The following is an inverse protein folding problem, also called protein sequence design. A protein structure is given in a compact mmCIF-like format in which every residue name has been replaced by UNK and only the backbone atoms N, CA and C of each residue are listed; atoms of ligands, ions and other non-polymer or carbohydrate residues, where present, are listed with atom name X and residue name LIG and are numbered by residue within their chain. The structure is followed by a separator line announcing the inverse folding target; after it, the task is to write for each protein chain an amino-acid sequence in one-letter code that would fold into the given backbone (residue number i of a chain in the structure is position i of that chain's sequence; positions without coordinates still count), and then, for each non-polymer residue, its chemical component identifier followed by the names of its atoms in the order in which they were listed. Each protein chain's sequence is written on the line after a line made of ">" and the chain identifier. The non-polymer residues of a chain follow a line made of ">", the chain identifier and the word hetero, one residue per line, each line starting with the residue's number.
data_IF_774438779697
#
_entry.id   IF_774438779697
#
_cell.length_a   1.000
_cell.length_b   1.000
_cell.length_c   1.000
_cell.angle_alpha   90.00
_cell.angle_beta   90.00
_cell.angle_gamma   90.00
#
_symmetry.space_group_name_H-M   'P 1'
#
loop_
_entity.id
_entity.type
_entity.pdbx_description
1 polymer ?
#
# COMPACT_ATOMS: atom_id res chain seq x y z
N UNK A 1 9.60 -28.70 -1.48
CA UNK A 1 9.74 -27.39 -0.79
C UNK A 1 9.13 -26.17 -1.64
N UNK A 2 8.34 -25.86 -1.33
CA UNK A 2 7.49 -24.49 -1.79
C UNK A 2 7.82 -23.23 -0.59
N UNK A 3 7.78 -21.82 -0.98
CA UNK A 3 8.13 -20.44 -0.41
C UNK A 3 9.23 -19.94 -1.11
N UNK A 4 9.52 -19.73 -2.35
CA UNK A 4 10.66 -18.70 -2.81
C UNK A 4 9.83 -17.84 -4.07
N UNK A 5 8.07 -18.37 -4.48
CA UNK A 5 8.30 -17.38 -5.57
C UNK A 5 7.05 -16.04 -5.29
N UNK A 6 6.99 -16.07 -3.83
CA UNK A 6 5.97 -15.05 -3.70
C UNK A 6 6.80 -13.80 -2.74
N UNK A 7 7.24 -14.06 -1.80
CA UNK A 7 8.73 -12.83 -1.76
C UNK A 7 8.71 -11.72 -2.87
N UNK A 8 9.29 -12.52 -3.54
CA UNK A 8 10.21 -11.45 -4.72
C UNK A 8 9.02 -10.85 -5.86
N UNK A 9 7.75 -11.09 -5.73
CA UNK A 9 6.11 -10.33 -6.19
C UNK A 9 6.47 -8.41 -5.63
N UNK A 10 6.12 -9.02 -4.26
CA UNK A 10 5.84 -7.52 -3.60
C UNK A 10 7.13 -7.08 -2.98
N UNK A 11 8.51 -7.58 -3.42
CA UNK A 11 9.34 -6.76 -3.62
C UNK A 11 9.96 -5.65 -5.45
N UNK A 12 8.94 -6.32 -5.89
CA UNK A 12 9.06 -5.18 -7.33
C UNK A 12 7.96 -4.04 -6.78
N UNK A 13 6.94 -4.88 -6.03
CA UNK A 13 5.97 -3.18 -5.98
C UNK A 13 6.38 -2.40 -4.92
N UNK A 14 7.21 -3.19 -3.67
CA UNK A 14 8.12 -2.20 -2.82
C UNK A 14 8.95 -1.07 -3.61
N UNK A 15 9.96 -1.48 -4.44
CA UNK A 15 10.68 -0.83 -5.53
C UNK A 15 10.19 0.09 -6.34
N UNK A 16 9.14 -0.19 -6.55
CA UNK A 16 8.23 0.68 -7.59
C UNK A 16 7.82 1.90 -6.61
N UNK A 17 6.79 1.59 -5.54
CA UNK A 17 6.54 2.58 -4.69
C UNK A 17 7.81 3.56 -4.10
N UNK A 18 9.02 3.09 -3.48
CA UNK A 18 10.07 3.62 -2.92
C UNK A 18 10.57 4.70 -4.32
N UNK A 19 10.58 4.07 -5.14
CA UNK A 19 10.70 5.24 -6.30
C UNK A 19 9.82 6.45 -6.66
N UNK A 20 8.99 5.82 -6.90
CA UNK A 20 7.89 6.93 -6.75
C UNK A 20 7.36 8.03 -5.42
N UNK A 21 7.60 7.46 -4.00
CA UNK A 21 7.59 7.86 -2.95
C UNK A 21 7.95 9.53 -3.03
N UNK A 22 8.75 9.96 -3.55
CA UNK A 22 9.14 11.43 -3.33
C UNK A 22 8.45 12.13 -4.01
N UNK A 23 7.84 12.01 -4.94
CA UNK A 23 6.84 12.53 -6.08
C UNK A 23 5.47 12.44 -5.44
N UNK A 24 5.70 11.38 -4.92
CA UNK A 24 3.98 12.17 -4.34
C UNK A 24 3.94 12.18 -3.22
N UNK A 25 4.81 12.34 -2.69
CA UNK A 25 4.62 13.49 -1.22
C UNK A 25 5.05 14.80 -1.87
N UNK A 26 5.35 15.09 -3.10
CA UNK A 26 5.20 16.33 -3.57
C UNK A 26 3.63 16.58 -3.87
N UNK A 27 3.00 15.98 -4.48
CA UNK A 27 1.25 15.91 -4.52
C UNK A 27 0.57 15.97 -3.75
N UNK A 28 0.80 14.63 -2.55
CA UNK A 28 -0.18 14.45 -1.75
C UNK A 28 1.03 14.69 -0.13
N UNK A 29 -0.76 15.16 1.25
CA UNK A 29 0.49 15.33 2.47
C UNK A 29 0.57 14.00 3.06
N UNK A 30 1.21 12.78 2.20
CA UNK A 30 1.53 11.23 2.80
C UNK A 30 2.63 11.60 4.03
N UNK A 31 2.34 11.12 5.11
CA UNK A 31 2.86 11.17 6.30
C UNK A 31 3.69 10.10 6.24
N UNK A 32 2.75 8.74 5.93
CA UNK A 32 3.45 7.39 5.96
C UNK A 32 2.51 6.57 4.90
N UNK A 33 3.34 5.17 4.52
CA UNK A 33 3.12 4.55 3.23
C UNK A 33 3.47 3.17 3.51
N UNK A 34 3.29 2.11 3.65
CA UNK A 34 3.63 0.44 3.38
C UNK A 34 2.20 -0.39 2.82
N UNK A 35 2.79 -1.15 2.35
CA UNK A 35 2.11 -2.75 1.88
C UNK A 35 1.57 -3.54 2.76
N UNK A 36 0.52 -4.02 3.05
CA UNK A 36 -0.24 -4.87 4.05
C UNK A 36 -0.64 -6.54 3.15
N UNK A 37 -0.83 -6.96 3.79
CA UNK A 37 -2.40 -7.89 3.24
C UNK A 37 -1.57 -9.47 2.68
N UNK A 38 -2.56 -10.12 1.50
CA UNK A 38 -2.58 -10.96 0.89
C UNK A 38 -1.22 -11.04 0.27
N UNK A 39 -0.01 -9.94 -0.09
CA UNK A 39 1.22 -9.86 -0.86
C UNK A 39 2.07 -9.72 0.21
N UNK A 40 1.84 -9.95 1.35
CA UNK A 40 3.05 -9.73 2.58
C UNK A 40 3.22 -11.07 3.40
N UNK A 41 1.91 -11.91 3.14
CA UNK A 41 1.47 -12.65 3.50
C UNK A 41 1.77 -14.11 2.80
N UNK A 42 2.26 -13.82 1.91
CA UNK A 42 2.34 -14.35 0.52
C UNK A 42 1.62 -15.83 -0.06
N UNK A 43 0.31 -15.06 0.58
CA UNK A 43 -1.41 -15.76 0.87
C UNK A 43 -2.21 -15.32 -1.04
N UNK A 44 -1.58 -14.36 -1.79
CA UNK A 44 -2.05 -13.95 -2.92
C UNK A 44 -2.58 -14.73 -3.94
N UNK A 45 -3.29 -14.82 -4.98
CA UNK A 45 -3.85 -15.06 -6.03
C UNK A 45 -3.45 -14.13 -6.95
N UNK A 46 -3.70 -14.62 -8.40
CA UNK A 46 -3.72 -13.88 -10.09
C UNK A 46 -4.41 -12.20 -9.76
N UNK A 47 -5.39 -12.78 -8.82
CA UNK A 47 -6.32 -11.85 -8.57
C UNK A 47 -6.63 -10.73 -7.64
N UNK A 48 -5.80 -10.79 -7.01
CA UNK A 48 -5.68 -10.12 -5.90
C UNK A 48 -5.47 -8.64 -5.96
N UNK A 49 -5.76 -7.50 -5.34
CA UNK A 49 -5.69 -6.69 -5.06
C UNK A 49 -4.81 -6.35 -3.91
N UNK A 50 -3.74 -5.07 -4.75
CA UNK A 50 -2.55 -4.93 -3.87
C UNK A 50 -3.04 -3.68 -2.59
N UNK A 51 -2.76 -4.20 -1.22
CA UNK A 51 -3.31 -3.73 -0.23
C UNK A 51 -2.67 -2.72 0.53
N UNK A 52 -2.04 -1.28 0.28
CA UNK A 52 -1.55 -0.28 0.64
C UNK A 52 -2.23 0.68 1.70
N UNK A 53 -1.52 0.77 3.08
CA UNK A 53 -1.99 1.37 4.11
C UNK A 53 -1.27 2.85 4.07
N UNK A 54 -2.13 3.93 4.03
CA UNK A 54 -1.51 5.62 4.11
C UNK A 54 -2.50 6.15 5.25
N UNK A 55 -0.70 7.10 5.35
CA UNK A 55 -1.24 8.24 6.84
C UNK A 55 -1.20 9.55 6.24
N UNK A 56 -1.68 10.51 6.35
CA UNK A 56 -1.63 11.94 5.75
C UNK A 56 -1.15 13.13 7.20
N UNK A 57 -0.26 13.62 6.83
CA UNK A 57 0.15 14.98 7.88
C UNK A 57 -0.83 16.27 7.48
N UNK A 58 -1.73 16.20 6.56
CA UNK A 58 -2.77 17.06 6.38
C UNK A 58 -4.52 16.81 5.88
N UNK A 59 -4.78 17.51 5.96
CA UNK A 59 -6.17 17.17 5.00
C UNK A 59 -5.98 17.06 3.61
N UNK A 60 -6.79 15.94 3.20
CA UNK A 60 -7.57 14.97 2.00
C UNK A 60 -8.83 15.22 1.59
N UNK A 61 -8.82 15.36 0.07
CA UNK A 61 -9.90 15.85 -0.39
C UNK A 61 -10.69 13.62 -0.84
N UNK A 62 -11.92 13.93 -0.64
CA UNK A 62 -12.19 12.27 -1.14
C UNK A 62 -11.75 12.04 -2.55
N UNK A 63 -11.61 13.00 -3.41
CA UNK A 63 -11.16 13.01 -5.05
C UNK A 63 -10.00 12.92 -4.88
N UNK A 64 -9.08 13.46 -3.60
CA UNK A 64 -7.56 13.70 -3.74
C UNK A 64 -7.26 11.98 -3.32
N UNK A 65 -7.99 12.11 -2.37
CA UNK A 65 -8.02 10.26 -1.95
C UNK A 65 -7.76 9.22 -3.32
N UNK A 66 -9.15 9.34 -4.05
CA UNK A 66 -9.07 8.43 -4.70
C UNK A 66 -8.41 8.71 -6.29
N UNK A 67 -7.70 9.94 -6.24
CA UNK A 67 -6.93 10.25 -7.34
C UNK A 67 -5.22 9.85 -7.13
N UNK A 68 -5.44 9.19 -5.54
CA UNK A 68 -3.94 8.71 -5.37
C UNK A 68 -4.18 7.20 -5.44
N UNK A 69 -5.40 6.90 -5.18
CA UNK A 69 -5.30 5.11 -5.44
C UNK A 69 -5.54 4.94 -6.75
N UNK A 70 -5.81 5.76 -7.29
CA UNK A 70 -6.14 5.50 -9.35
C UNK A 70 -4.46 5.69 -9.81
N UNK A 71 -3.76 6.75 -9.37
CA UNK A 71 -2.30 7.08 -9.73
C UNK A 71 -1.51 5.68 -9.19
N UNK A 72 -1.60 5.45 -8.03
CA UNK A 72 -1.19 4.50 -7.57
C UNK A 72 -1.27 3.01 -8.72
N UNK A 73 -2.94 2.82 -8.77
CA UNK A 73 -2.94 1.64 -9.61
C UNK A 73 -2.83 1.80 -11.25
N UNK A 74 -2.88 2.64 -11.47
CA UNK A 74 -1.96 2.85 -13.06
C UNK A 74 -0.14 2.44 -13.19
N UNK A 75 0.35 3.11 -12.31
CA UNK A 75 1.68 2.97 -12.18
C UNK A 75 2.19 1.81 -12.15
N UNK A 76 1.04 0.98 -11.35
CA UNK A 76 1.98 -0.21 -10.20
C UNK A 76 1.45 -1.38 -11.37
N UNK A 77 0.20 -1.00 -11.71
CA UNK A 77 -0.16 -1.73 -13.25
C UNK A 77 -1.07 -3.12 -12.88
N UNK A 78 -1.45 -2.84 -11.23
CA UNK A 78 -2.30 -3.72 -10.29
C UNK A 78 -3.43 -2.99 -9.59
N UNK A 79 -4.78 -3.19 -9.67
CA UNK A 79 -5.53 -2.61 -8.67
C UNK A 79 -4.96 -2.78 -7.13
N UNK A 80 -5.13 -1.64 -6.95
CA UNK A 80 -4.49 -0.73 -5.44
C UNK A 80 -6.09 -0.38 -4.54
N UNK A 81 -5.65 -1.42 -3.23
CA UNK A 81 -6.39 -1.09 -2.32
C UNK A 81 -5.79 -0.04 -1.60
N UNK A 82 -6.53 1.62 -1.32
CA UNK A 82 -5.82 2.18 -0.84
C UNK A 82 -6.63 2.17 0.65
N UNK A 83 -5.86 1.75 2.21
CA UNK A 83 -6.42 2.26 3.69
C UNK A 83 -5.84 3.03 4.06
N UNK A 84 -6.79 4.26 4.92
CA UNK A 84 -5.82 5.19 5.54
C UNK A 84 -5.98 4.48 6.55
N UNK A 85 -4.60 4.16 7.64
CA UNK A 85 -4.04 4.09 9.05
C UNK A 85 -5.02 4.57 10.28
N UNK A 86 -5.81 5.73 9.67
CA UNK A 86 -6.14 6.46 10.69
C UNK A 86 -7.80 6.32 11.27
N UNK A 87 -8.20 4.94 9.75
CA UNK A 87 -9.45 4.72 9.52
C UNK A 87 -9.65 3.19 10.44
N UNK A 88 -8.77 2.43 10.68
CA UNK A 88 -8.56 1.19 11.11
C UNK A 88 -8.57 1.35 12.70
N UNK A 89 -9.60 0.27 12.76
CA UNK A 89 -10.14 0.35 14.49
C UNK A 89 -8.82 -0.12 15.15
N UNK A 90 -8.61 0.09 15.94
CA UNK A 90 -7.80 -0.18 17.33
C UNK A 90 -7.49 -1.71 17.48
N UNK A 91 -8.26 -2.52 17.25
CA UNK A 91 -8.36 -3.83 17.21
C UNK A 91 -7.81 -5.00 15.92
N UNK A 92 -8.40 -4.01 14.91
CA UNK A 92 -7.88 -4.96 13.67
C UNK A 92 -6.62 -4.01 13.04
N UNK A 93 -6.19 -2.62 13.59
CA UNK A 93 -4.82 -2.09 13.35
C UNK A 93 -3.86 -2.68 13.87
N UNK A 94 -3.93 -3.45 14.58
CA UNK A 94 -2.72 -4.24 15.83
C UNK A 94 -2.30 -4.87 14.60
N UNK A 95 -3.10 -6.02 14.09
CA UNK A 95 -2.79 -7.11 13.80
C UNK A 95 -2.20 -6.23 12.14
N UNK A 96 -2.87 -5.57 11.49
CA UNK A 96 -2.43 -5.01 10.22
C UNK A 96 -1.01 -4.36 10.36
N UNK A 97 -0.60 -3.56 11.10
CA UNK A 97 0.77 -2.83 11.84
C UNK A 97 1.57 -3.42 11.79
N UNK A 98 1.75 -5.00 12.66
CA UNK A 98 2.68 -5.76 12.65
C UNK A 98 3.23 -6.31 11.65
N UNK A 99 1.94 -6.47 10.31
CA UNK A 99 2.32 -7.11 9.10
C UNK A 99 2.51 -5.90 7.68
N UNK A 100 3.17 -4.97 8.31
CA UNK A 100 3.46 -4.06 7.16
C UNK A 100 4.78 -3.77 6.94
N UNK A 101 4.61 -3.84 5.72
CA UNK A 101 6.32 -3.39 5.03
C UNK A 101 6.41 -1.69 4.46
N UNK A 102 6.82 -1.12 5.62
CA UNK A 102 7.01 0.63 5.77
C UNK A 102 8.04 0.55 4.61
N UNK A 103 7.78 2.03 3.29
CA UNK A 103 8.38 2.46 2.75
C UNK A 103 9.14 3.50 2.63
#
# INVERSE_FOLDING_TARGET
>A
MKLQGNQREVDIYIKKLQGMLPELKKKYPIKYIGVFGSYVRGEQSASSDLDILVEFNGSITLLGYARLENELSDKLGIKVDLVSKTALKPRIGKHILLEVVEI
#
